data_IF_563264936725
#
_entry.id   IF_563264936725
#
_cell.length_a   1.000
_cell.length_b   1.000
_cell.length_c   1.000
_cell.angle_alpha   90.00
_cell.angle_beta   90.00
_cell.angle_gamma   90.00
#
_symmetry.space_group_name_H-M   'P 1'
#
loop_
_entity.id
_entity.type
_entity.pdbx_description
1 polymer ?
#
# COMPACT_ATOMS: atom_id res chain seq x y z
N UNK A 1 18.90 -5.68 -17.24
CA UNK A 1 20.05 -4.93 -16.30
C UNK A 1 19.05 -5.14 -14.88
N UNK A 2 19.20 -5.40 -13.68
CA UNK A 2 18.57 -5.30 -12.48
C UNK A 2 18.51 -3.98 -11.88
N UNK A 3 17.33 -3.28 -11.68
CA UNK A 3 17.25 -1.88 -11.40
C UNK A 3 18.06 -1.71 -10.10
N UNK A 4 18.32 -0.24 -10.04
CA UNK A 4 19.14 -0.11 -8.74
C UNK A 4 18.46 -0.05 -7.23
N UNK A 5 19.00 -0.76 -6.49
CA UNK A 5 18.61 -0.77 -4.65
C UNK A 5 18.22 1.08 -5.10
N UNK A 6 16.68 0.88 -4.37
CA UNK A 6 16.54 2.40 -3.70
C UNK A 6 16.71 2.86 -2.27
N UNK A 7 17.09 3.89 -1.83
CA UNK A 7 17.91 4.60 -1.25
C UNK A 7 17.06 4.59 0.00
N UNK A 8 15.86 5.11 -0.50
CA UNK A 8 14.79 5.89 0.62
C UNK A 8 13.31 5.65 0.00
N UNK A 9 12.29 5.93 1.01
CA UNK A 9 10.67 5.39 1.38
C UNK A 9 10.41 6.54 -0.11
N UNK A 10 9.45 6.22 -0.84
CA UNK A 10 8.44 6.93 -1.95
C UNK A 10 9.77 7.70 -2.95
N UNK A 11 10.71 8.00 -3.18
CA UNK A 11 10.99 8.08 -4.45
C UNK A 11 11.46 7.14 -5.69
N UNK A 12 11.60 5.58 -5.37
CA UNK A 12 11.60 4.22 -6.59
C UNK A 12 10.16 3.76 -6.42
N UNK A 13 9.14 3.89 -7.37
CA UNK A 13 7.97 3.45 -7.46
C UNK A 13 8.11 2.29 -9.00
N UNK A 14 7.16 0.95 -8.10
CA UNK A 14 6.60 0.65 -9.22
C UNK A 14 4.89 0.59 -9.58
N UNK A 15 4.65 0.22 -10.47
CA UNK A 15 3.42 0.86 -10.87
C UNK A 15 2.76 -0.26 -11.89
N UNK A 16 1.74 -0.81 -11.91
CA UNK A 16 1.24 -2.18 -12.65
C UNK A 16 0.01 -1.93 -12.70
N UNK A 17 -0.72 -2.75 -13.19
CA UNK A 17 -1.98 -2.96 -13.11
C UNK A 17 -2.62 -4.62 -13.12
N UNK A 18 -3.59 -4.79 -11.89
CA UNK A 18 -4.60 -5.98 -12.02
C UNK A 18 -5.63 -5.64 -13.14
N UNK A 19 -5.66 -6.62 -13.77
CA UNK A 19 -6.61 -6.70 -14.61
C UNK A 19 -8.08 -7.46 -14.69
N UNK A 20 -9.32 -7.75 -15.68
CA UNK A 20 -10.22 -8.84 -15.46
C UNK A 20 -10.72 -8.70 -14.76
N UNK A 21 -10.63 -7.82 -13.41
CA UNK A 21 -11.26 -8.27 -12.00
C UNK A 21 -13.31 -8.21 -12.78
N UNK A 22 -14.08 -8.70 -12.23
CA UNK A 22 -15.39 -8.40 -12.23
C UNK A 22 -15.97 -7.43 -11.93
N UNK A 23 -16.67 -7.05 -12.80
CA UNK A 23 -17.21 -5.08 -13.22
C UNK A 23 -18.04 -5.01 -11.68
N UNK A 24 -17.95 -4.54 -10.82
CA UNK A 24 -18.40 -3.58 -9.50
C UNK A 24 -19.67 -2.60 -9.25
N UNK A 25 -20.24 -2.39 -8.54
CA UNK A 25 -21.68 -1.80 -8.90
C UNK A 25 -21.27 -0.45 -8.75
N UNK A 26 -19.69 0.00 -9.03
CA UNK A 26 -19.01 1.62 -9.19
C UNK A 26 -18.92 1.37 -10.27
N UNK A 27 -18.72 0.37 -11.28
CA UNK A 27 -18.50 0.22 -12.54
C UNK A 27 -16.94 -0.20 -12.55
N UNK A 28 -16.45 -0.69 -11.21
CA UNK A 28 -14.46 -0.33 -11.66
C UNK A 28 -14.32 -2.10 -12.09
N UNK A 29 -13.31 -2.59 -12.79
CA UNK A 29 -12.62 -3.53 -13.56
C UNK A 29 -11.65 -3.77 -13.22
N UNK A 30 -10.35 -3.29 -12.90
CA UNK A 30 -9.32 -3.36 -12.61
C UNK A 30 -8.63 -2.22 -11.25
N UNK A 31 -7.40 -2.88 -11.05
CA UNK A 31 -6.72 -2.39 -9.58
C UNK A 31 -5.44 -1.49 -10.32
N UNK A 32 -5.33 -0.49 -10.22
CA UNK A 32 -3.72 0.11 -10.08
C UNK A 32 -2.95 0.00 -8.40
N UNK A 33 -2.32 -0.63 -9.04
CA UNK A 33 -1.00 -1.12 -8.11
C UNK A 33 -0.08 -0.25 -8.09
N UNK A 34 0.57 0.35 -6.85
CA UNK A 34 1.60 1.36 -6.41
C UNK A 34 2.51 0.72 -5.39
N UNK A 35 3.71 0.13 -5.70
CA UNK A 35 4.39 0.01 -4.53
C UNK A 35 6.00 0.68 -4.35
N UNK A 36 6.25 1.51 -3.66
CA UNK A 36 7.45 1.63 -3.06
C UNK A 36 8.45 0.54 -3.20
N UNK A 37 9.53 0.89 -3.51
CA UNK A 37 10.86 -0.37 -4.00
C UNK A 37 11.66 -0.17 -2.59
N UNK A 38 11.34 0.79 -1.98
CA UNK A 38 11.96 0.94 -0.74
C UNK A 38 11.52 -0.11 0.67
N UNK A 39 10.28 1.18 0.71
CA UNK A 39 9.53 0.27 1.80
C UNK A 39 8.37 -1.05 1.99
N UNK A 40 8.59 -1.62 0.38
CA UNK A 40 7.56 -2.17 -0.18
C UNK A 40 6.23 -1.73 0.45
N UNK A 41 5.79 -0.68 0.83
CA UNK A 41 4.55 -0.26 0.93
C UNK A 41 3.63 -0.25 -0.43
N UNK A 42 2.89 -0.98 -0.52
CA UNK A 42 1.55 -0.86 -1.76
C UNK A 42 0.30 -0.07 -1.74
N UNK A 43 0.09 0.55 -2.72
CA UNK A 43 -1.30 1.34 -2.33
C UNK A 43 -2.29 0.58 -3.30
N UNK A 44 -3.29 0.04 -3.47
CA UNK A 44 -3.90 -0.59 -4.42
C UNK A 44 -5.46 0.24 -4.60
N UNK A 45 -5.66 0.76 -5.71
CA UNK A 45 -6.85 1.64 -5.68
C UNK A 45 -6.94 1.10 -7.01
N UNK A 46 -8.95 0.98 -6.92
CA UNK A 46 -9.68 1.14 -8.29
C UNK A 46 -10.21 1.64 -9.06
N UNK A 47 -10.07 1.24 -9.95
CA UNK A 47 -10.13 2.01 -11.64
C UNK A 47 -10.87 1.46 -12.63
N UNK A 48 -10.87 1.79 -13.84
CA UNK A 48 -11.40 1.25 -14.66
C UNK A 48 -10.28 1.08 -16.31
N UNK A 49 -10.61 -0.38 -16.87
CA UNK A 49 -9.45 -0.73 -18.05
C UNK A 49 -9.83 0.32 -18.49
N UNK A 50 -11.00 1.26 -19.14
CA UNK A 50 -11.28 1.88 -20.19
C UNK A 50 -10.44 3.72 -19.24
N UNK A 51 -10.29 3.35 -18.36
CA UNK A 51 -9.44 4.81 -17.95
C UNK A 51 -7.98 5.03 -19.19
N UNK A 52 -8.37 6.43 -19.60
CA UNK A 52 -6.71 6.84 -20.42
C UNK A 52 -5.79 7.55 -19.37
N UNK A 53 -4.68 7.65 -20.46
CA UNK A 53 -3.23 8.37 -19.55
C UNK A 53 -3.85 9.31 -18.47
N UNK A 54 -4.82 10.42 -19.37
CA UNK A 54 -4.89 11.31 -18.13
C UNK A 54 -5.73 11.34 -17.28
N UNK A 55 -6.89 9.95 -17.55
CA UNK A 55 -7.68 9.61 -15.92
C UNK A 55 -6.68 9.14 -15.13
N UNK A 56 -5.57 8.02 -15.25
CA UNK A 56 -4.09 7.16 -14.43
C UNK A 56 -3.94 8.32 -13.72
N UNK A 57 -3.57 9.59 -14.69
CA UNK A 57 -2.76 10.75 -13.98
C UNK A 57 -3.35 11.29 -12.87
N UNK A 58 -4.57 11.48 -12.89
CA UNK A 58 -5.54 11.88 -11.74
C UNK A 58 -5.35 11.60 -10.94
N UNK A 59 -5.45 10.33 -11.21
CA UNK A 59 -6.02 8.64 -10.11
C UNK A 59 -4.45 8.97 -9.47
N UNK A 60 -3.15 8.64 -9.98
CA UNK A 60 -2.09 8.83 -9.44
C UNK A 60 -1.71 9.99 -8.30
N UNK A 61 -2.09 11.22 -9.12
CA UNK A 61 -1.61 12.60 -8.05
C UNK A 61 -2.65 12.37 -6.79
N UNK A 62 -3.72 11.92 -7.14
CA UNK A 62 -4.71 11.78 -6.20
C UNK A 62 -4.85 10.90 -4.92
N UNK A 63 -4.17 9.68 -5.33
CA UNK A 63 -4.48 8.90 -4.58
C UNK A 63 -2.66 8.72 -3.76
N UNK A 64 -1.88 8.87 -4.64
CA UNK A 64 -0.22 8.68 -4.17
C UNK A 64 0.61 10.13 -4.11
N UNK A 65 0.69 11.16 -5.28
CA UNK A 65 1.56 12.10 -5.06
C UNK A 65 0.70 12.87 -3.88
N UNK A 66 -0.23 13.24 -3.39
CA UNK A 66 -0.91 13.70 -2.51
C UNK A 66 -0.46 13.46 -0.78
N UNK A 67 -0.11 11.97 -1.05
CA UNK A 67 0.27 11.26 0.15
C UNK A 67 2.14 11.42 0.55
N UNK A 68 3.00 11.16 -1.16
CA UNK A 68 3.87 11.25 -0.83
C UNK A 68 5.09 11.94 -1.28
N UNK A 69 4.82 12.93 -2.44
CA UNK A 69 5.18 13.55 -2.88
C UNK A 69 5.15 13.15 -4.12
N UNK A 70 6.20 13.82 -5.14
CA UNK A 70 6.79 13.09 -6.64
C UNK A 70 7.23 12.38 -6.41
N UNK A 71 7.73 11.06 -7.01
CA UNK A 71 8.48 10.35 -7.09
C UNK A 71 9.83 10.55 -7.81
N UNK A 72 11.13 10.38 -7.25
CA UNK A 72 11.85 10.11 -8.76
C UNK A 72 12.08 9.16 -9.52
N UNK A 73 11.89 8.11 -9.58
CA UNK A 73 11.82 7.40 -10.36
C UNK A 73 10.22 6.54 -10.75
N UNK A 74 9.25 5.95 -11.70
CA UNK A 74 8.80 5.27 -11.79
C UNK A 74 9.10 4.38 -13.02
N UNK A 75 8.70 2.65 -12.56
CA UNK A 75 8.65 1.63 -13.17
C UNK A 75 7.47 0.99 -13.39
N UNK A 76 7.35 0.69 -14.68
CA UNK A 76 6.07 -0.01 -14.59
C UNK A 76 6.09 -0.50 -16.21
N UNK A 77 5.06 -1.45 -16.42
CA UNK A 77 5.03 -2.41 -17.54
C UNK A 77 5.13 -1.65 -19.26
N UNK A 78 4.69 -2.04 -20.37
CA UNK A 78 5.05 -1.35 -21.46
C UNK A 78 3.03 -1.30 -21.89
N UNK A 79 2.69 -1.15 -20.45
CA UNK A 79 0.58 -0.85 -21.11
C UNK A 79 0.77 0.24 -22.10
N UNK A 80 0.16 0.78 -22.70
CA UNK A 80 -0.02 1.46 -23.87
C UNK A 80 -1.01 2.37 -23.12
N UNK A 81 -1.43 2.55 -21.72
CA UNK A 81 -1.39 3.86 -20.94
C UNK A 81 -0.45 4.76 -20.58
N UNK A 82 0.98 4.00 -20.38
CA UNK A 82 2.05 4.28 -19.62
C UNK A 82 3.01 5.12 -20.82
N UNK A 83 2.59 4.28 -22.02
CA UNK A 83 3.53 5.06 -23.39
C UNK A 83 3.05 5.79 -23.73
N UNK A 84 1.89 6.81 -23.56
CA UNK A 84 1.14 8.15 -24.32
C UNK A 84 2.14 8.73 -24.14
N UNK A 85 2.13 9.98 -25.20
CA UNK A 85 3.19 10.70 -25.20
C UNK A 85 2.85 12.07 -24.20
N UNK A 86 1.36 12.40 -23.85
CA UNK A 86 1.31 12.97 -22.46
C UNK A 86 1.97 12.30 -21.43
N UNK A 87 1.67 11.19 -21.11
CA UNK A 87 2.71 10.31 -19.81
C UNK A 87 4.02 10.75 -20.05
N UNK A 88 4.71 10.02 -20.77
CA UNK A 88 6.22 10.97 -21.07
C UNK A 88 6.68 12.15 -21.02
N UNK A 89 5.64 12.92 -21.35
CA UNK A 89 6.34 14.37 -21.18
C UNK A 89 5.76 15.04 -20.19
N UNK A 90 4.43 14.46 -19.19
CA UNK A 90 4.18 14.79 -18.12
C UNK A 90 5.89 14.37 -16.80
N UNK A 91 5.57 13.49 -16.95
CA UNK A 91 7.53 13.04 -16.11
C UNK A 91 8.64 13.49 -16.39
N UNK A 92 8.41 13.63 -17.46
CA UNK A 92 9.74 14.81 -18.32
C UNK A 92 9.87 16.19 -17.33
N UNK A 93 8.75 17.48 -17.61
CA UNK A 93 8.33 18.31 -16.49
C UNK A 93 8.78 17.87 -15.18
N UNK A 94 8.37 16.76 -14.99
CA UNK A 94 8.66 16.62 -13.38
C UNK A 94 9.91 15.97 -13.19
N UNK A 95 10.54 16.01 -13.83
CA UNK A 95 11.88 15.71 -13.99
C UNK A 95 12.28 14.16 -13.47
N UNK A 96 11.17 13.48 -13.23
CA UNK A 96 10.90 11.90 -13.12
C UNK A 96 11.30 10.86 -14.19
N UNK A 97 12.24 9.59 -13.65
CA UNK A 97 12.74 8.93 -14.49
C UNK A 97 11.79 7.72 -14.83
N UNK A 98 11.04 7.66 -15.94
CA UNK A 98 9.99 6.31 -16.35
C UNK A 98 10.73 5.46 -16.82
N UNK A 99 10.96 4.12 -16.01
CA UNK A 99 11.59 3.00 -16.28
C UNK A 99 10.56 1.94 -17.22
N UNK A 100 10.37 2.05 -18.31
CA UNK A 100 9.47 0.88 -18.90
C UNK A 100 9.99 -0.24 -18.91
N UNK A 101 9.70 -1.57 -18.21
CA UNK A 101 9.91 -3.00 -18.41
C UNK A 101 9.84 -3.57 -19.54
N UNK A 102 11.05 -4.49 -20.03
CA UNK A 102 10.15 -5.29 -21.46
C UNK A 102 9.92 -6.42 -20.96
N UNK A 103 8.88 -6.20 -22.41
CA UNK A 103 8.03 -7.80 -21.79
C UNK A 103 8.34 -9.29 -21.84
N UNK A 104 10.20 -9.40 -22.17
CA UNK A 104 10.83 -10.98 -22.26
C UNK A 104 11.52 -10.65 -20.93
N UNK A 105 11.73 -9.49 -19.73
CA UNK A 105 12.69 -9.52 -18.68
C UNK A 105 11.89 -9.28 -17.61
N UNK A 106 11.24 -9.98 -17.04
CA UNK A 106 10.67 -10.72 -15.66
C UNK A 106 11.37 -10.06 -14.65
N UNK A 107 12.64 -10.04 -14.26
CA UNK A 107 13.34 -10.08 -13.58
C UNK A 107 13.52 -8.36 -13.19
N UNK A 108 12.95 -7.56 -13.74
CA UNK A 108 12.72 -5.93 -13.56
C UNK A 108 11.75 -5.97 -12.34
N UNK A 109 10.53 -6.49 -12.71
CA UNK A 109 9.18 -6.31 -11.83
C UNK A 109 8.51 -7.29 -10.59
N UNK A 110 9.18 -8.69 -10.84
CA UNK A 110 8.50 -9.36 -10.25
C UNK A 110 8.89 -8.80 -8.59
N UNK A 111 9.08 -7.80 -8.19
CA UNK A 111 8.55 -7.41 -6.94
C UNK A 111 6.84 -7.23 -7.15
N UNK A 112 6.33 -6.23 -8.05
CA UNK A 112 5.21 -6.38 -8.47
C UNK A 112 4.06 -7.36 -8.21
N UNK A 113 5.04 -8.28 -9.25
CA UNK A 113 4.05 -9.59 -9.84
C UNK A 113 3.89 -10.37 -7.86
N UNK A 114 4.93 -10.52 -7.01
CA UNK A 114 4.51 -11.08 -6.04
C UNK A 114 3.71 -10.30 -4.95
N UNK A 115 3.78 -9.02 -5.18
CA UNK A 115 2.49 -7.82 -5.02
C UNK A 115 0.95 -8.36 -4.99
N UNK A 116 0.64 -8.34 -6.33
CA UNK A 116 -0.12 -8.48 -7.09
C UNK A 116 -0.52 -10.17 -6.65
N UNK A 117 0.25 -11.14 -6.44
CA UNK A 117 -0.19 -12.42 -6.13
C UNK A 117 -0.82 -12.24 -4.98
N UNK A 118 0.27 -11.82 -3.81
CA UNK A 118 -0.60 -11.49 -2.06
C UNK A 118 -2.13 -11.02 -1.98
N UNK A 119 -2.19 -9.90 -2.87
CA UNK A 119 -3.25 -9.11 -3.38
C UNK A 119 -4.53 -10.03 -3.82
N UNK A 120 -4.07 -10.71 -5.05
CA UNK A 120 -4.86 -11.79 -5.53
C UNK A 120 -5.55 -13.18 -4.37
N UNK A 121 -5.16 -13.39 -3.47
CA UNK A 121 -4.62 -14.44 -2.74
C UNK A 121 -5.95 -13.82 -1.16
N UNK A 122 -5.23 -12.23 -0.90
CA UNK A 122 -6.44 -11.62 0.01
C UNK A 122 -7.85 -11.41 -0.50
N UNK A 123 -7.42 -10.93 -1.68
CA UNK A 123 -9.17 -10.73 -2.49
C UNK A 123 -9.84 -12.04 -2.37
N UNK A 124 -9.61 -13.33 -2.73
CA UNK A 124 -10.09 -14.39 -2.84
C UNK A 124 -10.93 -14.89 -1.22
N UNK A 125 -9.85 -14.42 -0.35
CA UNK A 125 -10.71 -14.35 1.29
C UNK A 125 -11.69 -13.41 1.78
N UNK A 126 -11.41 -12.33 1.35
CA UNK A 126 -12.35 -10.97 1.58
C UNK A 126 -13.44 -11.46 0.95
N UNK A 127 -13.44 -11.78 -0.17
CA UNK A 127 -14.56 -10.78 -1.31
C UNK A 127 -15.54 -12.20 -1.06
N UNK A 128 -15.09 -13.62 -0.95
CA UNK A 128 -16.08 -14.70 -0.73
C UNK A 128 -16.73 -14.39 -1.34
N UNK A 129 -18.25 -15.35 -1.60
CA UNK A 129 -19.33 -15.31 -2.13
C UNK A 129 -19.72 -13.95 -2.97
N UNK A 130 -19.01 -12.46 -2.67
CA UNK A 130 -19.84 -11.60 -3.18
C UNK A 130 -18.58 -10.94 -4.09
N UNK A 131 -18.28 -11.46 -5.33
CA UNK A 131 -16.95 -11.44 -6.40
C UNK A 131 -17.02 -9.63 -6.93
N UNK A 132 -18.45 -8.93 -6.64
CA UNK A 132 -18.65 -7.63 -7.34
C UNK A 132 -18.47 -6.61 -6.30
N UNK A 133 -17.92 -7.08 -4.68
CA UNK A 133 -17.62 -6.16 -3.66
C UNK A 133 -16.26 -6.07 -3.43
N UNK A 134 -15.57 -6.23 -3.97
CA UNK A 134 -14.27 -6.33 -4.30
C UNK A 134 -13.53 -4.92 -3.88
N UNK A 135 -13.66 -4.01 -4.43
CA UNK A 135 -13.77 -2.49 -4.45
C UNK A 135 -13.63 -1.89 -3.24
N UNK A 136 -14.94 -2.41 -2.36
CA UNK A 136 -15.54 -1.93 -1.27
C UNK A 136 -14.35 -2.43 -0.52
N UNK A 137 -13.44 -3.59 -0.56
CA UNK A 137 -12.53 -4.26 0.52
C UNK A 137 -11.47 -3.82 0.04
N UNK A 138 -10.67 -3.19 -0.94
CA UNK A 138 -9.03 -2.54 -1.49
C UNK A 138 -8.53 -1.74 -0.17
N UNK A 139 -9.26 -0.95 0.71
CA UNK A 139 -8.86 -0.55 2.03
C UNK A 139 -8.27 -1.37 2.82
N UNK A 140 -9.54 -2.78 3.54
CA UNK A 140 -8.87 -3.36 4.12
C UNK A 140 -7.68 -4.53 3.69
N UNK A 141 -7.69 -4.62 2.52
CA UNK A 141 -6.25 -5.08 1.92
C UNK A 141 -5.46 -4.47 2.23
N UNK A 142 -5.18 -3.24 1.51
CA UNK A 142 -4.45 -2.28 1.35
C UNK A 142 -3.49 -2.26 2.89
N UNK A 143 -4.60 -2.01 4.00
CA UNK A 143 -3.85 -1.54 5.31
C UNK A 143 -3.03 -3.56 6.07
N UNK A 144 -4.10 -4.45 5.54
CA UNK A 144 -3.83 -6.02 6.26
C UNK A 144 -2.10 -5.96 5.06
N UNK A 145 -2.06 -6.08 3.94
CA UNK A 145 -0.71 -6.15 3.61
C UNK A 145 0.51 -5.10 4.06
N UNK A 146 -0.09 -3.74 4.18
CA UNK A 146 0.67 -3.06 4.42
C UNK A 146 1.58 -3.25 6.03
N UNK A 147 0.68 -3.91 7.11
CA UNK A 147 0.97 -4.43 8.17
C UNK A 147 1.20 -5.53 8.55
N UNK A 148 1.26 -5.91 7.33
CA UNK A 148 2.54 -7.79 7.49
C UNK A 148 3.63 -7.39 7.45
N UNK A 149 4.87 -8.27 8.20
CA UNK A 149 6.11 -8.46 8.41
C UNK A 149 6.59 -9.18 6.43
N UNK A 150 7.27 -8.01 5.81
CA UNK A 150 7.84 -8.60 4.44
C UNK A 150 9.14 -9.19 5.04
N UNK A 151 9.39 -10.77 4.14
CA UNK A 151 10.22 -11.19 4.49
C UNK A 151 11.61 -11.09 4.07
N UNK A 152 12.11 -9.88 3.24
CA UNK A 152 13.24 -9.37 2.95
C UNK A 152 13.39 -8.16 3.80
N UNK A 153 12.52 -7.39 4.84
CA UNK A 153 13.14 -6.52 5.43
C UNK A 153 12.56 -6.71 6.90
N UNK A 154 12.46 -8.02 7.46
CA UNK A 154 11.82 -8.60 8.31
C UNK A 154 11.14 -7.33 9.10
N UNK A 155 10.51 -6.48 8.15
CA UNK A 155 9.42 -5.10 9.02
C UNK A 155 7.89 -5.27 8.14
N UNK A 156 7.23 -4.67 8.63
CA UNK A 156 5.69 -4.32 8.02
C UNK A 156 5.99 -3.39 7.20
N UNK A 157 5.69 -2.73 5.79
CA UNK A 157 6.06 -1.31 4.85
C UNK A 157 5.37 -0.66 6.16
N UNK A 158 3.96 -0.76 6.55
CA UNK A 158 3.97 0.35 7.53
C UNK A 158 4.46 0.74 8.69
N UNK A 159 5.87 0.19 9.45
CA UNK A 159 6.56 0.35 10.07
C UNK A 159 7.63 0.93 9.73
N UNK A 160 8.21 0.83 7.60
CA UNK A 160 9.35 1.19 7.26
C UNK A 160 8.92 2.78 7.08
N UNK A 161 7.86 2.99 6.82
CA UNK A 161 7.61 3.89 6.73
C UNK A 161 7.19 5.15 7.58
N UNK A 162 6.22 4.63 8.56
CA UNK A 162 5.83 5.74 9.54
C UNK A 162 6.82 5.26 11.15
N UNK A 163 8.15 4.74 10.63
CA UNK A 163 8.59 4.30 12.30
C UNK A 163 8.03 3.94 13.14
N UNK A 164 6.71 3.02 13.02
CA UNK A 164 5.79 2.76 13.91
C UNK A 164 5.02 1.60 13.83
N UNK A 165 4.22 0.83 14.69
CA UNK A 165 3.79 -0.20 14.07
C UNK A 165 2.09 0.67 13.55
N UNK A 166 1.21 -0.58 12.75
CA UNK A 166 0.02 0.29 12.83
C UNK A 166 -1.07 0.14 14.08
N UNK A 167 -1.72 1.18 14.52
CA UNK A 167 -3.13 0.72 15.55
C UNK A 167 -4.05 -0.45 14.93
N UNK A 168 -3.59 -1.76 15.32
CA UNK A 168 -4.60 -2.43 15.03
C UNK A 168 -5.94 -2.57 15.85
N UNK A 169 -7.04 -3.16 15.89
CA UNK A 169 -8.37 -3.00 16.40
C UNK A 169 -8.18 -3.02 17.40
N UNK A 170 -7.32 -4.22 18.14
CA UNK A 170 -7.41 -4.57 19.47
C UNK A 170 -6.22 -3.81 20.36
N UNK A 171 -5.54 -2.93 19.29
CA UNK A 171 -4.57 -1.76 20.18
C UNK A 171 -5.18 -0.32 20.59
N UNK A 172 -6.44 -0.23 19.74
CA UNK A 172 -7.37 0.96 19.97
C UNK A 172 -9.11 0.32 20.91
N UNK A 173 -9.17 -0.76 20.67
CA UNK A 173 -10.65 -1.19 21.04
C UNK A 173 -10.64 -1.33 22.34
N UNK A 174 -11.69 -0.86 22.96
CA UNK A 174 -12.34 -0.78 24.80
C UNK A 174 -12.74 -2.46 24.88
N UNK A 175 -11.67 -3.41 25.28
CA UNK A 175 -12.19 -4.84 25.21
C UNK A 175 -13.28 -4.84 26.35
N UNK A 176 -14.76 -5.80 25.64
CA UNK A 176 -15.54 -5.37 26.65
C UNK A 176 -14.79 -6.52 27.93
N UNK A 177 -15.30 -6.00 29.14
CA UNK A 177 -15.12 -7.28 30.17
C UNK A 177 -14.86 -8.45 30.40
N UNK A 178 -13.46 -8.92 29.99
CA UNK A 178 -13.60 -10.24 29.57
C UNK A 178 -13.91 -11.46 31.18
N UNK A 179 -15.06 -12.35 30.87
CA UNK A 179 -14.93 -12.98 32.44
C UNK A 179 -13.87 -14.18 32.85
N UNK A 180 -12.73 -14.36 31.89
CA UNK A 180 -11.63 -14.72 32.34
C UNK A 180 -10.71 -14.14 33.40
N UNK A 181 -10.10 -14.77 34.38
CA UNK A 181 -9.82 -13.37 35.36
C UNK A 181 -7.95 -13.26 35.31
N UNK A 182 -7.41 -14.53 34.29
CA UNK A 182 -6.11 -14.55 33.86
C UNK A 182 -5.87 -12.92 32.74
N UNK A 183 -7.35 -13.10 31.72
CA UNK A 183 -7.04 -12.36 31.11
C UNK A 183 -7.68 -10.82 31.12
N UNK A 184 -8.30 -10.68 32.50
CA UNK A 184 -8.51 -9.45 32.62
C UNK A 184 -7.56 -8.78 34.01
N UNK A 185 -6.73 -9.62 34.30
CA UNK A 185 -5.54 -9.18 35.05
C UNK A 185 -4.43 -8.50 33.90
N UNK A 186 -3.86 -9.63 33.17
CA UNK A 186 -3.24 -8.96 32.32
C UNK A 186 -3.59 -7.48 31.53
N UNK A 187 -4.67 -7.22 31.03
CA UNK A 187 -5.58 -6.03 30.34
C UNK A 187 -5.43 -4.72 31.39
N UNK A 188 -5.32 -5.74 32.82
CA UNK A 188 -5.33 -3.83 33.92
C UNK A 188 -3.75 -3.60 33.91
N UNK A 189 -2.90 -5.05 33.75
CA UNK A 189 -1.33 -4.43 33.79
C UNK A 189 -1.08 -3.42 32.85
N UNK A 190 -1.51 -3.88 31.29
CA UNK A 190 -1.18 -3.24 30.20
C UNK A 190 -1.69 -2.04 30.52
N UNK A 191 -2.66 -1.79 30.89
CA UNK A 191 -3.75 -0.52 31.31
C UNK A 191 -2.78 0.55 32.31
N UNK A 192 -2.45 0.11 33.00
CA UNK A 192 -1.59 0.38 34.22
C UNK A 192 -0.40 1.08 33.47
N UNK A 193 0.41 -0.28 32.90
CA UNK A 193 1.68 0.48 32.30
C UNK A 193 1.44 1.64 31.32
N UNK A 194 0.71 1.65 30.67
CA UNK A 194 0.20 2.80 29.50
C UNK A 194 0.21 4.15 30.43
N UNK A 195 -0.75 4.38 31.39
CA UNK A 195 -1.29 5.12 32.32
C UNK A 195 0.34 5.88 32.55
N UNK A 196 1.15 5.24 33.46
CA UNK A 196 2.20 5.17 33.92
C UNK A 196 3.52 5.98 32.67
N UNK A 197 3.21 5.38 31.59
CA UNK A 197 3.91 5.79 30.72
C UNK A 197 3.34 7.45 30.42
N UNK A 198 1.96 7.75 30.12
CA UNK A 198 1.40 8.98 30.05
C UNK A 198 2.17 10.03 30.47
N UNK A 199 1.93 9.54 31.99
CA UNK A 199 1.89 10.35 33.39
C UNK A 199 3.42 11.27 33.58
N UNK A 200 4.44 10.08 32.99
CA UNK A 200 5.65 10.28 32.75
C UNK A 200 6.00 11.55 31.75
N UNK A 201 5.43 11.13 30.41
CA UNK A 201 5.46 12.17 29.20
C UNK A 201 4.49 13.34 29.68
N UNK A 202 3.83 13.42 30.54
CA UNK A 202 2.85 14.74 30.91
C UNK A 202 4.35 15.78 32.22
N UNK A 203 4.41 14.80 32.71
CA UNK A 203 5.46 15.34 33.52
C UNK A 203 6.66 16.06 33.19
N UNK A 204 7.08 15.45 31.95
CA UNK A 204 8.52 15.97 31.08
C UNK A 204 8.24 16.66 30.18
N UNK A 205 7.09 17.08 29.94
CA UNK A 205 6.40 18.08 28.97
C UNK A 205 6.15 19.83 29.57
N UNK A 206 6.09 19.20 31.19
CA UNK A 206 5.99 20.40 31.98
C UNK A 206 7.22 21.26 32.97
N UNK A 207 8.17 20.59 32.09
CA UNK A 207 9.53 21.09 32.31
C UNK A 207 10.34 22.18 31.44
#
# INVERSE_FOLDING_TARGET
>A
MPLPVPATIWKDLSLDFVLGLPRTKRGNDSIMVVVDRFSKMAHFVDCKKTFDALNIARLFFNEIVRLHGIPRSLTSDRDVKFVSHFWRELWKRLQTDINLSSAYHPQSDGQTEVVNRTLGNMLRCLVQEYSKRWDELLSQAEFAYNSMPNRSTGLSPFHVVYMKAPNHTVDVAVLPKCNSRIAAQTAEHFTQMLQDVRLKLEASNEQ
#
